data_IF_473720872240
#
_entry.id   IF_473720872240
#
_cell.length_a   1.000
_cell.length_b   1.000
_cell.length_c   1.000
_cell.angle_alpha   90.00
_cell.angle_beta   90.00
_cell.angle_gamma   90.00
#
_symmetry.space_group_name_H-M   'P 1'
#
loop_
_entity.id
_entity.type
_entity.pdbx_description
1 polymer ?
#
# COMPACT_ATOMS: atom_id res chain seq x y z
N UNK A 1 27.84 0.95 12.98
CA UNK A 1 26.12 1.10 13.38
C UNK A 1 25.48 3.14 13.62
N UNK A 2 27.07 3.25 14.48
CA UNK A 2 26.75 4.61 14.61
C UNK A 2 27.22 5.68 13.78
N UNK A 3 27.69 5.30 12.69
CA UNK A 3 28.15 6.42 11.36
C UNK A 3 26.85 6.28 10.53
N UNK A 4 25.69 5.31 10.41
CA UNK A 4 24.94 5.11 9.86
C UNK A 4 23.82 6.33 10.75
N UNK A 5 23.89 5.97 11.55
CA UNK A 5 22.50 6.68 12.78
C UNK A 5 22.40 7.94 12.43
N UNK A 6 23.87 8.45 12.50
CA UNK A 6 24.45 9.92 12.28
C UNK A 6 23.62 10.45 10.95
N UNK A 7 23.90 9.40 9.91
CA UNK A 7 23.67 10.29 8.73
C UNK A 7 22.31 9.91 8.51
N UNK A 8 21.22 8.95 9.16
CA UNK A 8 20.14 9.19 9.39
C UNK A 8 19.21 10.85 9.68
N UNK A 9 20.18 11.06 11.02
CA UNK A 9 19.84 12.33 11.65
C UNK A 9 20.40 13.63 10.50
N UNK A 10 21.44 13.33 10.13
CA UNK A 10 21.21 14.91 9.16
C UNK A 10 20.31 14.78 8.17
N UNK A 11 19.97 13.57 7.75
CA UNK A 11 18.73 13.46 6.75
C UNK A 11 17.56 13.99 6.82
N UNK A 12 17.26 13.42 8.31
CA UNK A 12 16.23 14.15 8.78
C UNK A 12 15.73 15.54 8.72
N UNK A 13 17.28 15.78 9.20
CA UNK A 13 17.23 17.58 9.71
C UNK A 13 17.46 18.26 8.22
N UNK A 14 17.93 17.86 7.12
CA UNK A 14 18.04 18.60 5.92
C UNK A 14 16.70 18.22 5.18
N UNK A 15 15.85 17.43 5.56
CA UNK A 15 14.33 17.28 5.25
C UNK A 15 13.70 17.99 5.40
N UNK A 16 13.63 18.43 6.99
CA UNK A 16 12.80 19.33 7.40
C UNK A 16 13.50 20.83 6.66
N UNK A 17 14.66 21.50 6.91
CA UNK A 17 14.93 22.80 6.58
C UNK A 17 14.67 22.81 5.02
N UNK A 18 14.47 21.67 3.96
CA UNK A 18 14.44 21.91 2.96
C UNK A 18 12.57 22.00 2.92
N UNK A 19 11.72 21.57 3.97
CA UNK A 19 10.47 21.66 3.95
C UNK A 19 10.36 23.16 4.18
N UNK A 20 11.16 24.08 5.13
CA UNK A 20 10.86 25.40 5.73
C UNK A 20 11.11 26.22 4.88
N UNK A 21 11.89 26.01 3.48
CA UNK A 21 12.52 27.01 2.33
C UNK A 21 11.75 26.85 1.58
N UNK A 22 11.12 25.49 1.34
CA UNK A 22 10.12 25.49 -0.07
C UNK A 22 8.93 26.27 0.76
N UNK A 23 8.37 25.96 1.82
CA UNK A 23 7.32 27.01 1.79
C UNK A 23 7.42 28.57 2.33
N UNK A 24 8.40 29.11 2.56
CA UNK A 24 8.95 30.37 2.43
C UNK A 24 8.40 30.63 0.87
N UNK A 25 9.34 30.10 -0.08
CA UNK A 25 9.61 29.94 -1.60
C UNK A 25 7.93 29.94 -2.07
N UNK A 26 7.09 28.99 -1.57
CA UNK A 26 5.93 29.26 -1.81
C UNK A 26 5.06 30.59 -1.42
N UNK A 27 5.22 30.61 -0.15
CA UNK A 27 4.43 32.11 0.15
C UNK A 27 5.06 33.52 -0.62
N UNK A 28 6.54 33.35 -0.99
CA UNK A 28 6.64 34.01 -1.68
C UNK A 28 6.27 34.24 -2.90
N UNK A 29 6.15 33.31 -4.00
CA UNK A 29 5.82 33.09 -4.74
C UNK A 29 3.89 33.50 -4.82
N UNK A 30 3.37 33.43 -4.33
CA UNK A 30 1.86 33.87 -3.62
C UNK A 30 1.71 35.25 -3.20
N UNK A 31 2.91 35.80 -2.97
CA UNK A 31 2.64 37.14 -2.74
C UNK A 31 2.96 38.18 -3.55
N UNK A 32 3.44 37.86 -4.86
CA UNK A 32 3.77 38.91 -6.26
C UNK A 32 2.34 38.43 -7.38
N UNK A 33 2.13 39.75 -7.33
CA UNK A 33 0.51 39.79 -7.97
C UNK A 33 0.68 39.61 -9.57
N UNK A 34 -0.46 38.58 -10.14
CA UNK A 34 -0.54 38.30 -11.63
C UNK A 34 -0.53 36.77 -12.02
N UNK A 35 -1.37 36.12 -12.48
CA UNK A 35 -2.08 35.00 -12.72
C UNK A 35 -2.83 34.35 -11.66
N UNK A 36 -3.68 34.36 -11.22
CA UNK A 36 -4.86 33.70 -10.33
C UNK A 36 -4.67 32.12 -10.85
N UNK A 37 -4.32 31.95 -11.40
CA UNK A 37 -4.16 30.61 -12.37
C UNK A 37 -2.83 29.92 -12.00
N UNK A 38 -1.73 30.83 -12.15
CA UNK A 38 0.01 30.39 -11.59
C UNK A 38 -0.46 30.19 -9.98
N UNK A 39 -0.96 31.06 -9.33
CA UNK A 39 -0.97 31.16 -8.17
C UNK A 39 -1.56 29.43 -7.37
N UNK A 40 -2.78 29.00 -8.14
CA UNK A 40 -3.53 27.96 -7.46
C UNK A 40 -2.19 26.72 -8.04
N UNK A 41 -1.60 26.75 -9.38
CA UNK A 41 -0.25 26.22 -9.22
C UNK A 41 0.52 25.75 -8.99
N UNK A 42 0.88 26.85 -8.26
CA UNK A 42 2.02 27.56 -7.62
C UNK A 42 1.53 26.51 -5.93
N UNK A 43 0.38 26.41 -5.73
CA UNK A 43 0.16 26.27 -4.54
C UNK A 43 -0.19 24.77 -3.91
N UNK A 44 -0.53 24.24 -5.56
CA UNK A 44 -0.78 22.44 -5.37
C UNK A 44 0.59 22.18 -5.74
N UNK A 45 1.34 22.72 -6.16
CA UNK A 45 2.84 22.02 -6.32
C UNK A 45 3.38 22.09 -4.84
N UNK A 46 3.15 23.09 -4.47
CA UNK A 46 3.64 23.81 -3.04
C UNK A 46 3.36 22.74 -2.06
N UNK A 47 1.98 22.40 -2.33
CA UNK A 47 1.22 21.29 -1.23
C UNK A 47 1.81 19.45 -1.84
N UNK A 48 1.69 19.65 -2.69
CA UNK A 48 2.22 18.23 -3.07
C UNK A 48 4.38 17.54 -2.60
N UNK A 49 4.90 18.59 -3.01
CA UNK A 49 6.20 18.50 -2.81
C UNK A 49 6.27 18.58 -0.83
N UNK A 50 5.12 19.48 -0.06
CA UNK A 50 5.27 19.52 0.68
C UNK A 50 5.18 18.01 1.62
N UNK A 51 3.74 17.44 0.76
CA UNK A 51 3.50 16.23 1.30
C UNK A 51 4.50 14.88 1.28
N UNK A 52 5.37 15.02 0.16
CA UNK A 52 6.80 14.28 -0.66
C UNK A 52 7.41 14.52 0.32
N UNK A 53 7.63 15.32 1.04
CA UNK A 53 8.76 15.53 1.90
C UNK A 53 8.42 15.42 3.48
N UNK A 54 7.07 15.05 3.24
CA UNK A 54 6.31 14.54 4.89
C UNK A 54 6.46 13.49 5.01
N UNK A 55 6.33 12.94 3.67
CA UNK A 55 6.95 11.13 3.22
C UNK A 55 8.02 10.50 3.56
N UNK A 56 9.12 11.18 3.12
CA UNK A 56 9.68 11.14 3.12
C UNK A 56 11.07 11.41 4.66
N UNK A 57 10.96 12.44 5.30
CA UNK A 57 11.07 12.51 6.54
C UNK A 57 10.79 11.33 7.80
N UNK A 58 9.10 10.93 7.57
CA UNK A 58 8.59 9.58 8.24
C UNK A 58 9.18 8.51 7.61
N UNK A 59 9.67 8.26 6.58
CA UNK A 59 10.35 7.04 6.19
C UNK A 59 11.84 6.87 6.39
N UNK A 60 12.13 8.33 6.50
CA UNK A 60 13.91 8.26 7.17
C UNK A 60 13.54 8.13 8.88
N UNK A 61 12.57 8.32 9.18
CA UNK A 61 12.91 8.73 11.20
C UNK A 61 12.49 7.11 11.00
N UNK A 62 11.07 6.22 10.40
CA UNK A 62 10.91 5.06 10.78
C UNK A 62 12.41 4.09 10.27
N UNK A 63 12.94 4.67 8.96
CA UNK A 63 14.74 4.48 9.42
C UNK A 63 14.99 3.74 10.14
N UNK A 64 15.56 5.49 10.84
CA UNK A 64 16.28 5.48 12.30
C UNK A 64 15.75 5.03 13.45
N UNK A 65 14.68 4.28 13.42
CA UNK A 65 13.94 3.97 14.69
C UNK A 65 14.36 2.73 14.53
N UNK A 66 14.57 1.63 13.40
CA UNK A 66 14.51 0.23 13.03
C UNK A 66 15.88 0.41 13.42
N UNK A 67 16.99 1.60 12.72
CA UNK A 67 18.48 1.30 13.26
C UNK A 67 18.78 1.09 14.34
N UNK A 68 17.80 1.93 15.35
CA UNK A 68 18.75 2.11 16.89
C UNK A 68 17.61 1.02 17.53
N UNK A 69 17.05 0.32 17.03
CA UNK A 69 16.12 -1.03 17.75
C UNK A 69 17.12 -2.62 17.26
N UNK A 70 17.67 -2.31 16.11
CA UNK A 70 18.68 -3.13 15.28
C UNK A 70 20.10 -2.69 16.37
N UNK A 71 20.51 -1.94 16.77
CA UNK A 71 22.03 -1.55 17.73
C UNK A 71 21.46 -2.03 19.31
N UNK A 72 20.45 -1.83 19.59
CA UNK A 72 20.20 -1.87 21.30
C UNK A 72 20.14 -3.85 21.30
N UNK A 73 19.35 -4.08 20.03
CA UNK A 73 18.91 -5.86 20.05
C UNK A 73 20.42 -6.29 20.77
N UNK A 74 20.44 -7.13 22.06
CA UNK A 74 21.30 -7.66 21.99
C UNK A 74 21.43 -8.81 21.22
N UNK A 75 23.05 -9.07 20.96
CA UNK A 75 23.45 -9.61 19.94
C UNK A 75 23.32 -11.62 19.96
N UNK A 76 21.84 -11.61 20.14
CA UNK A 76 21.38 -12.77 19.93
C UNK A 76 20.91 -13.31 18.27
N UNK A 77 21.43 -13.68 17.61
CA UNK A 77 21.44 -14.09 16.35
C UNK A 77 20.03 -14.00 16.26
N UNK A 78 19.24 -13.29 15.15
CA UNK A 78 18.03 -13.16 14.84
C UNK A 78 17.69 -14.91 14.41
N UNK A 79 16.63 -15.31 14.82
CA UNK A 79 16.04 -16.66 14.84
C UNK A 79 15.74 -16.69 13.55
N UNK A 80 16.12 -18.30 13.29
CA UNK A 80 16.17 -19.21 12.05
C UNK A 80 14.43 -18.87 11.64
N UNK A 81 14.57 -18.39 10.02
CA UNK A 81 13.04 -17.90 9.66
C UNK A 81 12.86 -19.47 9.01
N UNK A 82 11.44 -19.95 9.21
CA UNK A 82 10.71 -20.71 8.36
C UNK A 82 10.07 -20.50 7.03
N UNK A 83 10.30 -21.00 5.84
CA UNK A 83 10.07 -20.30 4.57
C UNK A 83 8.60 -20.24 4.53
N UNK A 84 7.72 -20.60 5.56
CA UNK A 84 6.45 -20.89 5.57
C UNK A 84 6.13 -19.76 6.30
N UNK A 85 6.57 -19.11 7.33
CA UNK A 85 6.66 -17.62 8.03
C UNK A 85 6.44 -16.57 7.27
N UNK A 86 7.61 -16.78 5.84
CA UNK A 86 7.94 -15.89 5.10
C UNK A 86 6.54 -15.78 3.83
N UNK A 87 5.90 -16.74 3.50
CA UNK A 87 4.65 -17.23 3.04
C UNK A 87 3.27 -16.76 3.39
N UNK A 88 2.93 -16.96 4.52
CA UNK A 88 1.80 -16.23 5.67
C UNK A 88 2.23 -14.37 5.44
N UNK A 89 3.27 -14.20 5.54
CA UNK A 89 3.85 -12.72 5.58
C UNK A 89 3.29 -12.11 4.50
N UNK A 90 4.01 -12.83 3.32
CA UNK A 90 3.40 -12.60 1.76
C UNK A 90 2.49 -12.55 1.55
N UNK A 91 1.14 -13.14 2.11
CA UNK A 91 0.10 -13.87 1.42
C UNK A 91 -1.02 -12.39 2.42
N UNK A 92 -0.26 -12.08 3.63
CA UNK A 92 -1.29 -11.26 4.73
C UNK A 92 -0.76 -9.34 3.90
N UNK A 93 0.54 -9.83 3.62
CA UNK A 93 0.81 -8.52 2.62
C UNK A 93 -0.18 -8.03 1.29
N UNK A 94 -0.81 -8.89 0.47
CA UNK A 94 -1.28 -9.41 -0.67
C UNK A 94 -2.89 -9.06 -0.35
N UNK A 95 -3.36 -9.81 0.63
CA UNK A 95 -4.58 -9.45 1.33
C UNK A 95 -4.92 -8.12 1.77
N UNK A 96 -4.05 -7.49 2.42
CA UNK A 96 -4.27 -5.62 2.58
C UNK A 96 -4.31 -5.04 1.90
N UNK A 97 -3.22 -5.14 0.53
CA UNK A 97 -3.75 -4.11 -0.50
C UNK A 97 -5.05 -4.72 -1.45
N UNK A 98 -5.18 -5.88 -1.31
CA UNK A 98 -6.74 -5.93 -2.18
C UNK A 98 -8.04 -5.47 -1.00
N UNK A 99 -7.50 -5.82 0.31
CA UNK A 99 -8.28 -4.76 0.94
C UNK A 99 -8.72 -3.23 1.15
N UNK A 100 -7.61 -2.71 0.97
CA UNK A 100 -7.19 -1.27 0.62
C UNK A 100 -7.98 -1.12 -0.42
N UNK A 101 -7.61 -1.32 -1.77
CA UNK A 101 -8.29 -1.31 -2.98
C UNK A 101 -9.87 -1.52 -3.04
N UNK A 102 -10.69 -2.48 -2.37
CA UNK A 102 -12.12 -2.70 -2.27
C UNK A 102 -12.47 -1.40 -1.24
N UNK A 103 -11.91 -1.20 -0.34
CA UNK A 103 -12.29 0.56 0.45
C UNK A 103 -11.99 1.25 -0.18
N UNK A 104 -11.37 1.50 -1.37
CA UNK A 104 -11.00 2.94 -2.41
C UNK A 104 -12.98 3.26 -2.62
N UNK A 105 -13.03 4.48 -2.79
CA UNK A 105 -14.00 4.94 -2.95
C UNK A 105 -14.78 4.50 -4.76
N UNK A 106 -16.25 5.04 -4.60
CA UNK A 106 -16.65 4.25 -6.42
C UNK A 106 -16.88 5.22 -7.27
N UNK A 107 -15.60 4.90 -8.35
CA UNK A 107 -15.16 5.51 -9.44
C UNK A 107 -13.75 5.69 -9.88
N UNK A 108 -13.29 5.35 -8.93
CA UNK A 108 -11.56 4.86 -8.65
C UNK A 108 -10.82 3.97 -9.36
N UNK A 109 -10.10 4.15 -10.24
CA UNK A 109 -9.29 2.76 -10.71
C UNK A 109 -8.69 1.64 -9.85
N UNK A 110 -9.67 0.76 -9.66
CA UNK A 110 -8.96 -0.61 -8.88
C UNK A 110 -7.66 -1.24 -9.27
N UNK A 111 -6.44 -0.72 -9.04
CA UNK A 111 -5.44 -1.77 -9.31
C UNK A 111 -5.41 -2.74 -8.53
N UNK A 112 -5.46 -3.75 -8.91
CA UNK A 112 -5.16 -4.88 -8.52
C UNK A 112 -3.85 -5.84 -8.31
N UNK A 113 -3.42 -6.53 -7.78
CA UNK A 113 -2.31 -7.17 -7.80
C UNK A 113 -2.52 -9.11 -8.60
N UNK A 114 -2.11 -9.06 -9.83
CA UNK A 114 -2.22 -10.43 -10.35
C UNK A 114 -1.37 -11.28 -10.17
N UNK A 115 0.03 -11.20 -9.56
CA UNK A 115 1.01 -11.51 -9.47
C UNK A 115 1.93 -11.37 -8.58
N UNK A 116 2.95 -12.08 -7.66
CA UNK A 116 4.53 -11.32 -7.26
C UNK A 116 5.14 -12.25 -7.50
N UNK A 117 6.71 -12.60 -7.72
CA UNK A 117 7.48 -13.23 -7.57
C UNK A 117 8.74 -12.77 -6.58
N UNK A 118 8.90 -13.64 -5.81
CA UNK A 118 9.89 -13.07 -4.71
C UNK A 118 11.15 -14.13 -4.65
N UNK A 119 12.13 -13.73 -4.92
CA UNK A 119 13.41 -14.37 -5.04
C UNK A 119 13.86 -14.27 -3.67
N UNK A 120 14.48 -15.30 -2.83
CA UNK A 120 15.32 -15.13 -1.76
C UNK A 120 16.47 -15.30 -1.81
N UNK A 121 17.52 -15.39 -1.68
CA UNK A 121 18.79 -15.49 -1.45
C UNK A 121 19.32 -15.60 0.31
N UNK A 122 19.50 -16.61 0.64
CA UNK A 122 19.87 -16.75 2.08
C UNK A 122 20.81 -18.06 2.22
N UNK A 123 21.46 -17.91 3.45
CA UNK A 123 21.94 -19.53 4.16
C UNK A 123 20.68 -20.18 4.57
N UNK A 124 20.44 -21.31 4.11
CA UNK A 124 19.23 -22.34 4.15
C UNK A 124 20.61 -23.46 5.26
N UNK A 125 19.68 -23.46 6.16
CA UNK A 125 20.25 -24.45 7.29
C UNK A 125 19.16 -26.06 6.97
N UNK A 126 19.74 -27.15 6.97
CA UNK A 126 18.25 -28.31 6.98
C UNK A 126 18.71 -28.74 8.18
N UNK A 127 17.51 -28.64 9.23
CA UNK A 127 17.90 -29.21 10.65
C UNK A 127 16.37 -29.84 10.84
N UNK A 128 16.51 -31.27 10.47
CA UNK A 128 15.72 -32.15 11.24
C UNK A 128 14.80 -32.62 10.57
N UNK A 129 14.95 -32.44 8.97
CA UNK A 129 14.03 -32.52 7.84
C UNK A 129 13.20 -31.25 7.93
N UNK A 130 13.48 -30.03 8.76
CA UNK A 130 12.94 -28.26 8.41
C UNK A 130 13.86 -27.54 7.70
N UNK A 131 13.64 -26.54 6.33
CA UNK A 131 14.56 -25.76 5.83
C UNK A 131 14.56 -24.53 6.87
N UNK A 132 15.51 -23.79 7.26
CA UNK A 132 14.97 -22.99 7.88
C UNK A 132 16.64 -21.65 7.28
N UNK A 133 15.96 -20.64 7.19
CA UNK A 133 16.64 -19.77 6.27
C UNK A 133 17.32 -18.67 7.65
N UNK A 134 18.30 -19.05 8.11
CA UNK A 134 19.50 -18.02 8.26
C UNK A 134 19.48 -16.58 8.00
N UNK A 135 19.22 -15.68 9.12
CA UNK A 135 19.88 -14.35 8.15
C UNK A 135 21.50 -14.14 8.82
N UNK A 136 21.84 -13.10 7.90
CA UNK A 136 22.85 -12.51 7.84
C UNK A 136 23.54 -11.53 9.16
N UNK A 137 24.67 -12.50 9.58
CA UNK A 137 25.15 -12.04 11.07
C UNK A 137 26.10 -10.91 10.71
N UNK A 138 26.32 -9.82 11.61
CA UNK A 138 26.89 -8.37 11.17
C UNK A 138 28.62 -8.77 11.03
N UNK A 139 28.66 -10.14 11.82
CA UNK A 139 29.94 -10.33 12.18
C UNK A 139 30.82 -11.75 11.86
N UNK A 140 29.75 -12.34 10.86
CA UNK A 140 29.90 -13.50 10.02
C UNK A 140 29.81 -13.29 8.53
N UNK A 141 31.06 -13.24 8.40
CA UNK A 141 31.17 -13.49 6.53
C UNK A 141 30.42 -14.37 6.12
N UNK A 142 29.12 -13.73 5.33
CA UNK A 142 29.08 -15.13 4.45
C UNK A 142 29.34 -15.36 2.89
N UNK A 143 30.00 -16.92 2.84
CA UNK A 143 30.33 -17.30 1.63
C UNK A 143 29.29 -17.74 0.46
N UNK A 144 30.11 -16.51 -0.18
CA UNK A 144 28.39 -16.66 -1.65
C UNK A 144 28.28 -17.90 -2.37
N UNK A 145 29.32 -19.22 -1.92
CA UNK A 145 29.21 -20.40 -2.60
C UNK A 145 28.12 -21.00 -1.46
N UNK A 146 27.56 -20.78 -0.30
CA UNK A 146 26.48 -21.38 0.28
C UNK A 146 25.44 -20.67 0.39
N UNK A 147 25.44 -19.84 -0.80
CA UNK A 147 23.78 -19.18 -0.59
C UNK A 147 22.96 -20.37 -1.27
N UNK A 148 21.95 -20.43 -0.74
CA UNK A 148 21.07 -20.76 -1.64
C UNK A 148 19.73 -19.94 -1.91
N UNK A 149 19.10 -20.40 -3.23
CA UNK A 149 17.70 -19.63 -3.45
C UNK A 149 16.35 -20.35 -3.49
N UNK A 150 15.37 -19.46 -2.85
CA UNK A 150 14.37 -20.10 -3.01
C UNK A 150 13.70 -19.06 -3.71
N UNK A 151 12.89 -19.32 -4.78
CA UNK A 151 11.72 -19.06 -5.76
C UNK A 151 10.05 -19.33 -5.27
N UNK A 152 9.36 -18.14 -5.11
CA UNK A 152 8.14 -17.75 -4.45
C UNK A 152 7.50 -17.65 -5.73
N UNK A 153 6.44 -17.95 -6.18
CA UNK A 153 5.09 -17.26 -7.05
C UNK A 153 3.99 -17.34 -6.56
N UNK A 154 3.86 -15.89 -6.87
CA UNK A 154 2.25 -15.79 -5.81
C UNK A 154 0.89 -15.02 -7.22
N UNK A 155 0.22 -16.24 -6.93
CA UNK A 155 -0.62 -15.72 -7.90
C UNK A 155 -2.02 -15.10 -7.10
N UNK A 156 -3.02 -14.19 -7.28
CA UNK A 156 -4.40 -13.85 -6.70
C UNK A 156 -5.23 -13.33 -7.80
N UNK A 157 -6.27 -14.08 -7.17
CA UNK A 157 -7.58 -13.78 -7.88
C UNK A 157 -8.40 -13.17 -7.15
N UNK A 158 -8.45 -12.00 -7.98
CA UNK A 158 -8.91 -10.85 -7.16
C UNK A 158 -10.69 -11.31 -6.98
N UNK A 159 -11.31 -11.14 -6.05
CA UNK A 159 -12.69 -11.89 -5.95
C UNK A 159 -13.44 -10.06 -6.84
N UNK A 160 -14.19 -9.95 -7.42
CA UNK A 160 -14.95 -8.81 -7.52
C UNK A 160 -15.82 -8.89 -6.34
N UNK A 161 -16.45 -7.91 -5.90
CA UNK A 161 -17.79 -7.63 -5.34
C UNK A 161 -19.06 -8.05 -6.37
N UNK A 162 -19.82 -8.72 -5.65
CA UNK A 162 -21.00 -8.71 -6.11
C UNK A 162 -22.08 -7.74 -6.30
N UNK A 163 -22.00 -6.82 -7.49
CA UNK A 163 -22.89 -5.75 -7.91
C UNK A 163 -23.92 -6.06 -7.56
N UNK A 164 -24.62 -5.26 -6.32
CA UNK A 164 -25.90 -5.02 -6.10
C UNK A 164 -27.04 -5.23 -7.18
N UNK A 165 -27.79 -5.97 -6.62
CA UNK A 165 -28.67 -6.43 -7.62
C UNK A 165 -29.48 -5.71 -8.20
N UNK A 166 -29.58 -5.03 -9.54
CA UNK A 166 -30.68 -4.35 -9.85
C UNK A 166 -31.76 -4.12 -9.33
N UNK A 167 -32.30 -3.08 -8.51
CA UNK A 167 -33.39 -2.76 -8.42
C UNK A 167 -34.67 -2.64 -8.98
N UNK A 168 -35.32 -3.40 -8.77
CA UNK A 168 -36.34 -4.09 -9.90
C UNK A 168 -36.90 -2.48 -10.25
N UNK A 169 -37.41 -2.43 -11.43
CA UNK A 169 -37.48 -1.04 -12.36
C UNK A 169 -39.12 -0.62 -11.87
N UNK A 170 -39.69 0.01 -11.52
CA UNK A 170 -40.79 0.17 -11.13
C UNK A 170 -41.75 0.17 -11.97
N UNK A 171 -42.61 -0.94 -12.45
CA UNK A 171 -43.68 -1.23 -13.64
C UNK A 171 -44.52 -0.23 -13.92
N UNK A 172 -44.86 0.51 -14.66
CA UNK A 172 -45.40 1.73 -14.68
C UNK A 172 -47.06 1.11 -14.27
N UNK A 173 -48.04 1.40 -13.75
CA UNK A 173 -49.22 1.52 -13.77
C UNK A 173 -49.88 1.30 -15.16
N UNK A 174 -50.63 -0.20 -15.43
CA UNK A 174 -50.92 -0.63 -16.84
C UNK A 174 -52.43 0.49 -17.06
N UNK A 175 -52.55 1.07 -18.06
CA UNK A 175 -53.35 1.83 -18.35
C UNK A 175 -54.95 0.42 -18.32
N UNK A 176 -55.77 1.12 -17.26
CA UNK A 176 -56.72 0.39 -17.25
C UNK A 176 -57.95 0.19 -18.79
N UNK A 177 -58.05 -1.16 -18.80
CA UNK A 177 -58.73 -1.34 -20.29
C UNK A 177 -60.44 -0.92 -19.52
N UNK A 178 -60.94 -0.87 -20.86
CA UNK A 178 -62.13 -0.24 -21.24
C UNK A 178 -63.14 -0.47 -20.34
N UNK A 179 -63.83 -0.19 -19.75
CA UNK A 179 -65.23 -0.88 -18.84
C UNK A 179 -66.18 -1.20 -19.82
N UNK A 180 -66.42 -2.30 -19.67
CA UNK A 180 -67.45 -3.36 -20.60
C UNK A 180 -68.97 -3.27 -19.82
N UNK A 181 -69.58 -2.28 -19.82
CA UNK A 181 -71.14 -2.14 -19.59
C UNK A 181 -71.79 -3.36 -20.05
N UNK A 182 -72.43 -3.40 -18.80
CA UNK A 182 -73.37 -4.31 -18.73
C UNK A 182 -74.55 -4.52 -19.51
N UNK A 183 -74.97 -5.53 -20.02
CA UNK A 183 -76.53 -5.72 -20.98
C UNK A 183 -77.18 -6.75 -20.49
N UNK A 184 -78.23 -7.10 -18.97
CA UNK A 184 -78.95 -7.61 -18.71
C UNK A 184 -79.63 -8.07 -20.12
N UNK A 185 -79.76 -9.83 -20.67
CA UNK A 185 -80.79 -10.22 -20.98
C UNK A 185 -81.52 -10.90 -20.48
N UNK A 186 -82.74 -10.56 -20.06
CA UNK A 186 -84.35 -11.54 -19.63
C UNK A 186 -84.08 -12.84 -20.13
N UNK A 187 -84.33 -13.71 -19.46
CA UNK A 187 -85.49 -15.17 -19.78
C UNK A 187 -86.51 -15.08 -19.58
N UNK A 188 -87.20 -15.29 -20.31
CA UNK A 188 -88.95 -15.71 -20.53
C UNK A 188 -89.24 -16.72 -19.48
#
# INVERSE_FOLDING_TARGET
MTALIERLEAAVAETDRLQTVLGEHVDRALRLDGLDQTRASVKELGADVGRQLKSHARTISESRKLANELAQAPGEPPPAISPDAIVDQIRTMIDNVHEDVRKGREGETASTLRSVEVELKGLIVVDREKAQIVPPQPDRPIDPGQLSTIRMSFGAVPVARPSARPEPVPVPPSPAGPRATGRRRRPS
#
